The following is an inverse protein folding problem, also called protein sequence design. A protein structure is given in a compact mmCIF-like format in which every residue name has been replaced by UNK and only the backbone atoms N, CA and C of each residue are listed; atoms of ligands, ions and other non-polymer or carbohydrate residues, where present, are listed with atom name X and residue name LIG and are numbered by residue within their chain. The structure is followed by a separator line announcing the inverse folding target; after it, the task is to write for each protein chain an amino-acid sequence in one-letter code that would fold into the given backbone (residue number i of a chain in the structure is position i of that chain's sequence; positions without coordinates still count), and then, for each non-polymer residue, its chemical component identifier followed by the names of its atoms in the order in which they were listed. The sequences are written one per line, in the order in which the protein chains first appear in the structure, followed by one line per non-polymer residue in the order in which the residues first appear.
data_IF_642313423958
#
_entry.id   IF_642313423958
#
_cell.length_a   1.000
_cell.length_b   1.000
_cell.length_c   1.000
_cell.angle_alpha   90.00
_cell.angle_beta   90.00
_cell.angle_gamma   90.00
#
_symmetry.space_group_name_H-M   'P 1'
#
loop_
_entity.id
_entity.type
_entity.pdbx_description
1 polymer ?
#
# COMPACT_ATOMS: atom_id res chain seq x y z
N UNK A 1 -28.56 -39.13 -35.27
CA UNK A 1 -27.42 -38.03 -35.01
C UNK A 1 -28.07 -37.27 -33.63
N UNK A 2 -27.24 -37.88 -32.74
CA UNK A 2 -26.94 -36.97 -31.46
C UNK A 2 -26.42 -35.50 -31.06
N UNK A 3 -27.71 -35.26 -30.47
CA UNK A 3 -27.07 -33.38 -30.92
C UNK A 3 -26.11 -32.47 -30.41
N UNK A 4 -24.75 -32.82 -30.64
CA UNK A 4 -23.43 -32.39 -29.56
C UNK A 4 -23.72 -31.03 -28.85
N UNK A 5 -24.83 -30.06 -29.61
CA UNK A 5 -25.03 -28.60 -29.70
C UNK A 5 -25.62 -28.15 -28.18
N UNK A 6 -26.20 -29.14 -27.39
CA UNK A 6 -27.13 -28.66 -26.07
C UNK A 6 -25.88 -28.82 -24.69
N UNK A 7 -24.92 -29.53 -24.96
CA UNK A 7 -23.92 -30.06 -23.80
C UNK A 7 -22.88 -28.77 -23.94
N UNK A 8 -22.52 -28.11 -24.76
CA UNK A 8 -21.37 -26.61 -25.16
C UNK A 8 -22.51 -25.25 -24.23
N UNK A 9 -23.65 -25.50 -24.55
CA UNK A 9 -24.51 -24.23 -23.68
C UNK A 9 -24.63 -24.54 -22.48
N UNK A 10 -24.52 -25.59 -21.88
CA UNK A 10 -24.09 -26.45 -20.27
C UNK A 10 -22.99 -25.48 -19.48
N UNK A 11 -21.62 -25.70 -20.48
CA UNK A 11 -20.51 -25.36 -19.80
C UNK A 11 -20.16 -23.66 -20.17
N UNK A 12 -20.97 -23.41 -20.24
CA UNK A 12 -21.13 -21.76 -20.53
C UNK A 12 -21.65 -20.92 -19.30
N UNK A 13 -22.21 -22.10 -18.22
CA UNK A 13 -22.76 -21.48 -17.10
C UNK A 13 -21.41 -20.61 -16.38
N UNK A 14 -21.70 -19.24 -16.41
CA UNK A 14 -21.26 -17.86 -16.02
C UNK A 14 -20.78 -18.05 -14.87
N UNK A 15 -19.49 -18.04 -14.94
CA UNK A 15 -18.07 -17.59 -14.52
C UNK A 15 -18.45 -16.06 -13.36
N UNK A 16 -18.98 -16.79 -12.23
CA UNK A 16 -19.34 -15.35 -11.32
C UNK A 16 -17.86 -15.11 -10.49
N UNK A 17 -17.32 -14.06 -11.10
CA UNK A 17 -15.82 -13.91 -10.36
C UNK A 17 -16.10 -13.38 -8.57
N UNK A 18 -15.64 -14.25 -7.75
CA UNK A 18 -15.89 -14.10 -6.24
C UNK A 18 -15.84 -12.49 -5.83
N UNK A 19 -16.47 -12.06 -5.22
CA UNK A 19 -16.21 -11.01 -4.84
C UNK A 19 -14.66 -10.92 -4.35
N UNK A 20 -14.06 -9.90 -4.74
CA UNK A 20 -12.64 -9.51 -4.08
C UNK A 20 -12.84 -8.63 -2.79
N UNK A 21 -11.91 -8.98 -2.07
CA UNK A 21 -12.26 -7.90 -0.97
C UNK A 21 -11.77 -6.93 -1.11
N UNK A 22 -12.93 -5.54 -0.86
CA UNK A 22 -12.52 -4.08 -1.06
C UNK A 22 -11.63 -3.94 0.06
N UNK A 23 -10.47 -3.76 -0.17
CA UNK A 23 -9.43 -2.88 0.71
C UNK A 23 -9.73 -2.30 1.34
N UNK A 24 -10.15 -1.69 2.59
CA UNK A 24 -10.67 -0.60 3.49
C UNK A 24 -9.64 0.45 2.78
N UNK A 25 -10.01 1.37 2.42
CA UNK A 25 -9.09 2.74 2.51
C UNK A 25 -8.60 3.17 3.69
N UNK A 26 -7.16 2.56 3.82
CA UNK A 26 -6.23 2.67 4.83
C UNK A 26 -5.70 4.42 5.74
N UNK A 27 -5.42 4.35 6.43
CA UNK A 27 -5.03 5.86 6.48
C UNK A 27 -4.50 7.00 6.03
N UNK A 28 -5.43 8.03 5.31
CA UNK A 28 -4.84 9.23 4.78
C UNK A 28 -4.99 10.16 5.97
N UNK A 29 -3.72 10.94 5.66
CA UNK A 29 -3.27 12.22 6.66
C UNK A 29 -2.64 13.00 5.79
N UNK A 30 -1.74 13.65 6.24
CA UNK A 30 -1.03 14.81 6.24
C UNK A 30 0.98 14.09 5.85
N UNK A 31 1.50 14.56 5.22
CA UNK A 31 3.16 14.44 5.69
C UNK A 31 3.78 15.48 7.11
N UNK A 32 4.50 14.43 7.90
CA UNK A 32 4.96 14.75 8.80
C UNK A 32 5.93 16.11 8.62
N UNK A 33 6.61 15.65 7.96
CA UNK A 33 7.60 16.80 7.64
C UNK A 33 7.32 18.10 7.03
N UNK A 34 6.61 17.74 5.56
CA UNK A 34 6.02 19.08 5.16
C UNK A 34 5.58 20.48 5.77
N UNK A 35 5.93 21.05 5.61
CA UNK A 35 5.43 22.37 5.99
C UNK A 35 4.20 22.85 5.81
N UNK A 36 3.53 23.16 6.89
CA UNK A 36 2.08 23.51 6.82
C UNK A 36 1.37 24.02 5.40
N UNK A 37 2.28 24.83 4.75
CA UNK A 37 1.43 25.56 3.46
C UNK A 37 1.77 24.58 2.48
N UNK A 38 2.70 23.16 2.54
CA UNK A 38 2.50 22.45 1.60
C UNK A 38 1.70 20.93 1.26
N UNK A 39 1.25 20.76 2.74
CA UNK A 39 0.46 20.25 3.26
C UNK A 39 0.08 19.08 2.68
N UNK A 40 1.19 17.99 1.96
CA UNK A 40 0.81 16.74 0.93
C UNK A 40 0.33 16.18 1.51
N UNK A 41 -1.13 15.67 1.10
CA UNK A 41 -1.69 14.28 1.24
C UNK A 41 -0.77 13.04 1.14
N UNK A 42 -1.02 12.09 2.06
CA UNK A 42 -0.02 10.63 1.74
C UNK A 42 -0.90 10.07 2.69
N UNK A 43 -0.99 8.45 1.84
CA UNK A 43 -1.14 7.26 2.56
C UNK A 43 -0.14 6.50 2.94
N UNK A 44 1.10 7.00 2.74
CA UNK A 44 2.30 5.77 3.12
C UNK A 44 2.83 6.49 4.19
N UNK A 45 3.03 5.37 5.50
CA UNK A 45 3.21 5.23 6.93
C UNK A 45 5.15 5.08 6.76
N UNK A 46 5.69 5.61 7.57
CA UNK A 46 6.96 5.30 7.74
C UNK A 46 7.31 3.64 8.52
N UNK A 47 7.96 3.26 7.79
CA UNK A 47 7.99 1.21 8.53
C UNK A 47 8.40 0.84 10.23
N UNK A 48 9.02 2.42 10.66
CA UNK A 48 9.50 2.23 12.22
C UNK A 48 8.46 3.07 13.00
N UNK A 49 8.18 4.03 12.56
CA UNK A 49 7.10 5.12 13.61
C UNK A 49 5.79 5.64 12.82
N UNK A 50 5.46 4.48 11.79
CA UNK A 50 4.07 4.84 11.37
C UNK A 50 3.90 6.04 10.76
N UNK A 51 4.96 7.20 11.03
CA UNK A 51 3.87 8.61 10.43
C UNK A 51 4.05 8.73 9.14
N UNK A 52 2.81 9.44 8.66
CA UNK A 52 2.63 9.80 7.42
C UNK A 52 3.64 10.61 6.52
N UNK A 53 3.84 10.15 5.30
CA UNK A 53 4.94 11.00 4.98
C UNK A 53 4.83 10.55 3.29
N UNK A 54 5.34 11.99 2.89
CA UNK A 54 4.73 11.94 1.45
C UNK A 54 6.36 11.19 0.44
N UNK A 55 6.20 10.74 -0.75
CA UNK A 55 7.21 10.33 -1.82
C UNK A 55 8.36 11.25 -1.95
N UNK A 56 8.12 12.63 -1.57
CA UNK A 56 9.40 13.04 -2.33
C UNK A 56 10.16 13.38 -0.79
N UNK A 57 9.95 13.24 0.35
CA UNK A 57 10.44 13.32 1.44
C UNK A 57 11.13 12.06 1.86
N UNK A 58 10.62 10.83 1.27
CA UNK A 58 10.96 9.39 1.62
C UNK A 58 10.19 8.40 1.32
N UNK A 59 10.73 7.46 0.90
CA UNK A 59 10.37 6.29 0.33
C UNK A 59 9.54 5.30 1.39
N UNK A 60 10.52 4.91 2.16
CA UNK A 60 9.72 3.66 3.36
C UNK A 60 10.37 4.07 4.60
N UNK A 61 11.20 5.27 5.04
CA UNK A 61 11.68 5.57 6.62
C UNK A 61 12.06 7.16 6.47
N UNK A 62 11.66 7.90 7.46
CA UNK A 62 11.68 9.04 7.95
C UNK A 62 13.26 9.23 8.21
N UNK A 63 13.42 10.96 7.93
CA UNK A 63 14.93 11.36 8.32
C UNK A 63 15.64 10.75 9.72
N UNK A 64 14.34 11.12 10.74
CA UNK A 64 14.30 11.22 12.31
C UNK A 64 14.91 9.63 12.55
N UNK A 65 14.15 8.43 12.01
CA UNK A 65 14.05 7.04 11.84
C UNK A 65 15.49 6.47 11.96
N UNK A 66 15.77 7.00 10.40
CA UNK A 66 17.17 6.53 9.52
C UNK A 66 18.43 6.83 10.44
N UNK A 67 18.55 8.32 11.04
CA UNK A 67 19.65 8.96 11.58
C UNK A 67 19.72 8.23 13.20
N UNK A 68 18.96 7.60 13.46
CA UNK A 68 18.76 6.84 14.72
C UNK A 68 19.06 4.91 14.10
N UNK A 69 18.72 4.70 13.48
CA UNK A 69 19.54 3.23 12.72
C UNK A 69 21.23 3.88 12.40
N UNK A 70 21.54 4.60 11.65
CA UNK A 70 23.01 5.10 11.48
C UNK A 70 23.93 4.90 13.05
N UNK A 71 22.95 5.58 13.87
CA UNK A 71 23.71 6.05 15.25
C UNK A 71 24.16 4.64 15.73
N UNK A 72 23.62 3.53 15.38
CA UNK A 72 23.54 2.05 16.45
C UNK A 72 24.86 1.10 15.37
N UNK A 73 24.97 1.50 14.60
CA UNK A 73 26.04 0.75 13.20
C UNK A 73 26.89 1.23 13.62
N UNK A 74 27.36 2.38 14.18
CA UNK A 74 28.66 2.55 14.62
C UNK A 74 29.20 2.90 15.79
N UNK A 75 28.20 2.18 16.88
CA UNK A 75 29.20 1.99 18.09
C UNK A 75 29.65 0.72 18.53
N UNK A 76 29.41 -0.12 17.25
CA UNK A 76 30.16 -1.84 17.65
C UNK A 76 31.27 -1.89 16.95
N UNK A 77 32.25 -1.20 17.24
CA UNK A 77 34.01 -1.00 17.01
C UNK A 77 34.38 -1.05 18.16
#
# INVERSE_FOLDING_TARGET
MENIYSDLKFLMKRFVPAPVPVAEPGPSGFCAICPRRKNRRSKKPCTSCKQLLCTEHVKYMCSVCFERHISVDLMDE
#
